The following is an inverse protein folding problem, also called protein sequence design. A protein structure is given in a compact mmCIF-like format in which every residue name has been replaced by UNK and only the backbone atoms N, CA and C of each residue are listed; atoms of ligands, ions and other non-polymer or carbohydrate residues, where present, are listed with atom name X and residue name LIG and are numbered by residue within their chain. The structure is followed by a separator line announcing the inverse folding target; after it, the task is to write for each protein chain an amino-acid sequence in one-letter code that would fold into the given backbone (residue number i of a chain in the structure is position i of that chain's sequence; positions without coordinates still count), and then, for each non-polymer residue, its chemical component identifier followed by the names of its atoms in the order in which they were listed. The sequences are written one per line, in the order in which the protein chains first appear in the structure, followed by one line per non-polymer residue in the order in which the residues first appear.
data_IF_875273541312
#
_entry.id   IF_875273541312
#
_cell.length_a   1.000
_cell.length_b   1.000
_cell.length_c   1.000
_cell.angle_alpha   90.00
_cell.angle_beta   90.00
_cell.angle_gamma   90.00
#
_symmetry.space_group_name_H-M   'P 1'
#
loop_
_entity.id
_entity.type
_entity.pdbx_description
1 polymer ?
#
# COMPACT_ATOMS: atom_id res chain seq x y z
N UNK A 1 44.58 4.22 -39.05
CA UNK A 1 44.48 3.77 -37.74
C UNK A 1 43.09 2.68 -37.56
N UNK A 2 43.92 1.69 -37.21
CA UNK A 2 42.42 0.64 -36.88
C UNK A 2 42.25 0.82 -35.24
N UNK A 3 41.49 1.71 -34.88
CA UNK A 3 40.35 1.77 -33.45
C UNK A 3 39.68 0.45 -33.43
N UNK A 4 40.61 0.15 -33.16
CA UNK A 4 40.19 -1.45 -32.19
C UNK A 4 38.82 -1.41 -30.96
N UNK A 5 37.74 -1.84 -31.72
CA UNK A 5 36.17 -1.88 -31.14
C UNK A 5 36.61 -2.55 -29.33
N UNK A 6 37.70 -2.15 -28.83
CA UNK A 6 37.84 -2.50 -27.68
C UNK A 6 36.97 -1.10 -26.54
N UNK A 7 36.66 -0.43 -27.03
CA UNK A 7 35.78 0.81 -26.11
C UNK A 7 34.08 0.32 -25.91
N UNK A 8 34.12 -0.41 -27.00
CA UNK A 8 32.63 -0.96 -26.58
C UNK A 8 32.37 -1.45 -25.43
N UNK A 9 32.89 -2.94 -25.59
CA UNK A 9 32.97 -3.88 -24.33
C UNK A 9 33.30 -3.19 -22.96
N UNK A 10 33.80 -2.05 -22.87
CA UNK A 10 34.08 -0.75 -21.10
C UNK A 10 32.56 -0.01 -21.82
N UNK A 11 32.61 0.19 -22.52
CA UNK A 11 31.26 1.44 -22.48
C UNK A 11 30.24 0.73 -21.68
N UNK A 12 30.00 -0.75 -22.55
CA UNK A 12 28.65 -1.43 -21.87
C UNK A 12 28.98 -1.84 -20.51
N UNK A 13 30.07 -2.23 -20.19
CA UNK A 13 30.34 -2.33 -19.12
C UNK A 13 30.28 -1.43 -17.51
N UNK A 14 30.67 -0.38 -18.07
CA UNK A 14 30.24 1.29 -17.36
C UNK A 14 28.84 1.54 -16.98
N UNK A 15 27.92 1.29 -18.07
CA UNK A 15 26.35 1.63 -18.53
C UNK A 15 25.98 -0.09 -17.37
N UNK A 16 26.30 -0.83 -17.69
CA UNK A 16 25.97 -1.91 -16.59
C UNK A 16 26.33 -1.52 -15.19
N UNK A 17 26.86 -1.23 -15.11
CA UNK A 17 27.69 -0.93 -13.74
C UNK A 17 26.97 0.41 -12.91
N UNK A 18 26.90 1.34 -14.03
CA UNK A 18 25.68 2.44 -13.41
C UNK A 18 23.98 2.46 -13.50
N UNK A 19 23.59 1.49 -14.08
CA UNK A 19 22.18 1.52 -14.01
C UNK A 19 21.97 0.06 -13.93
N UNK A 20 22.47 -1.47 -14.18
CA UNK A 20 22.28 -2.61 -13.81
C UNK A 20 21.90 -2.64 -12.47
N UNK A 21 23.48 -2.58 -11.52
CA UNK A 21 23.32 -2.71 -10.28
C UNK A 21 22.61 -2.25 -9.65
N UNK A 22 22.28 -0.71 -9.34
CA UNK A 22 21.09 -0.12 -9.14
C UNK A 22 19.66 -0.38 -9.18
N UNK A 23 19.28 -0.84 -10.29
CA UNK A 23 18.14 -1.57 -10.38
C UNK A 23 18.13 -3.28 -9.40
N UNK A 24 19.04 -3.74 -9.61
CA UNK A 24 19.04 -4.63 -9.22
C UNK A 24 18.81 -5.04 -7.93
N UNK A 25 19.66 -3.90 -7.21
CA UNK A 25 19.45 -3.39 -5.69
C UNK A 25 17.87 -3.20 -5.01
N UNK A 26 17.42 -2.13 -5.80
CA UNK A 26 15.98 -2.01 -6.09
C UNK A 26 15.37 -3.06 -5.86
N UNK A 27 15.29 -3.93 -6.79
CA UNK A 27 14.31 -5.27 -7.18
C UNK A 27 14.25 -5.61 -5.66
N UNK A 28 16.15 -6.04 -5.29
CA UNK A 28 16.45 -6.83 -3.90
C UNK A 28 15.48 -6.18 -2.94
N UNK A 29 15.35 -4.95 -2.77
CA UNK A 29 15.25 -4.33 -1.10
C UNK A 29 13.91 -4.23 -1.77
N UNK A 30 13.20 -3.71 -2.80
CA UNK A 30 11.26 -4.67 -3.16
C UNK A 30 10.66 -5.60 -2.59
N UNK A 31 11.54 -6.49 -3.34
CA UNK A 31 11.64 -7.99 -3.12
C UNK A 31 11.33 -8.58 -0.81
N UNK A 32 12.24 -7.85 -0.62
CA UNK A 32 12.55 -8.29 0.69
C UNK A 32 11.61 -7.44 1.43
N UNK A 33 11.10 -6.16 1.58
CA UNK A 33 9.73 -5.51 1.70
C UNK A 33 8.71 -5.94 1.73
N UNK A 34 8.21 -6.55 0.33
CA UNK A 34 7.40 -7.04 -0.25
C UNK A 34 6.77 -8.77 0.93
N UNK A 35 8.27 -9.65 0.83
CA UNK A 35 7.91 -10.81 1.45
C UNK A 35 7.91 -10.05 2.99
N UNK A 36 8.06 -8.98 3.98
CA UNK A 36 8.02 -8.93 5.08
C UNK A 36 6.69 -8.42 5.32
N UNK A 37 6.15 -7.52 4.32
CA UNK A 37 4.68 -6.94 4.37
C UNK A 37 3.62 -8.13 4.05
N UNK A 38 4.24 -9.43 3.44
CA UNK A 38 3.38 -10.31 3.11
C UNK A 38 2.73 -10.97 4.50
N UNK A 39 4.13 -11.40 5.20
CA UNK A 39 4.21 -12.18 6.08
C UNK A 39 3.34 -11.66 7.39
N UNK A 40 3.17 -10.05 7.17
CA UNK A 40 3.10 -9.18 8.43
C UNK A 40 0.79 -8.96 8.54
N UNK A 41 1.05 -8.68 6.75
CA UNK A 41 -0.60 -9.33 6.74
C UNK A 41 -1.48 -10.24 7.23
N UNK A 42 -0.51 -11.44 6.74
CA UNK A 42 -0.93 -12.77 7.10
C UNK A 42 -1.13 -12.83 8.97
N UNK A 43 0.13 -12.65 9.33
CA UNK A 43 -0.35 -12.36 11.24
C UNK A 43 -0.75 -11.23 11.41
N UNK A 44 -1.31 -10.55 10.64
CA UNK A 44 -2.17 -9.84 11.23
C UNK A 44 -3.95 -10.21 11.32
N UNK A 45 -4.09 -11.63 10.18
CA UNK A 45 -5.47 -12.03 10.01
C UNK A 45 -5.78 -11.71 8.86
N UNK A 46 -5.41 -11.31 7.70
CA UNK A 46 -6.11 -10.98 6.59
C UNK A 46 -5.95 -11.81 5.62
N UNK A 47 -6.49 -13.19 5.28
CA UNK A 47 -6.25 -14.10 4.35
C UNK A 47 -6.07 -13.34 2.93
N UNK A 48 -5.05 -13.99 2.55
CA UNK A 48 -4.71 -13.80 1.29
C UNK A 48 -6.09 -13.98 0.39
N UNK A 49 -6.74 -14.67 -0.02
CA UNK A 49 -7.97 -14.63 -1.07
C UNK A 49 -8.93 -13.85 -0.75
N UNK A 50 -8.71 -12.77 0.50
CA UNK A 50 -9.77 -11.58 0.80
C UNK A 50 -8.58 -10.30 0.42
N UNK A 51 -7.66 -10.48 0.17
CA UNK A 51 -6.81 -9.33 -0.42
C UNK A 51 -7.10 -8.63 -1.37
N UNK A 52 -6.96 -7.35 -1.61
CA UNK A 52 -7.83 -6.45 -3.05
C UNK A 52 -6.48 -5.43 -3.25
N UNK A 53 -5.24 -5.51 -3.79
CA UNK A 53 -4.27 -4.48 -3.94
C UNK A 53 -4.35 -3.37 -4.65
N UNK A 54 -4.55 -2.38 -3.40
CA UNK A 54 -4.67 -1.02 -4.02
C UNK A 54 -3.06 -0.43 -4.54
N UNK A 55 -1.89 -0.25 -4.39
CA UNK A 55 -0.72 0.05 -4.27
C UNK A 55 0.30 -1.42 -4.34
N UNK A 56 1.11 -1.73 -5.28
CA UNK A 56 2.16 -2.77 -4.96
C UNK A 56 3.05 -1.97 -4.71
N UNK A 57 4.05 -3.08 -3.65
CA UNK A 57 5.15 -2.52 -2.46
C UNK A 57 6.00 -1.48 -3.57
N UNK A 58 5.67 -0.74 -3.27
CA UNK A 58 7.36 0.56 -4.07
C UNK A 58 7.61 1.57 -3.02
N UNK A 59 9.00 1.96 -3.48
CA UNK A 59 9.51 3.29 -2.25
C UNK A 59 8.63 4.12 -2.26
N UNK A 60 8.93 4.84 -0.96
CA UNK A 60 7.98 6.31 -1.01
C UNK A 60 9.27 6.87 -0.49
N UNK A 61 9.72 8.25 -1.07
CA UNK A 61 10.62 9.03 -1.42
C UNK A 61 10.37 10.06 -0.03
N UNK A 62 8.48 10.31 0.63
CA UNK A 62 8.83 11.36 1.28
C UNK A 62 8.52 11.01 2.81
N UNK A 63 8.70 9.83 2.97
CA UNK A 63 8.06 9.03 4.39
C UNK A 63 9.46 8.11 4.51
N UNK A 64 10.08 7.89 3.42
CA UNK A 64 11.14 6.50 3.61
C UNK A 64 10.51 5.28 3.69
N UNK A 65 11.34 4.25 3.52
CA UNK A 65 10.74 2.87 3.64
C UNK A 65 9.66 2.42 2.23
N UNK A 66 9.57 1.31 2.40
CA UNK A 66 8.76 0.76 1.50
C UNK A 66 6.76 0.59 2.12
N UNK A 67 6.18 0.65 0.64
CA UNK A 67 4.97 0.91 0.91
C UNK A 67 3.55 -0.15 0.36
N UNK A 68 3.27 -0.85 1.06
CA UNK A 68 1.82 -1.77 0.30
C UNK A 68 0.90 -1.23 0.89
N UNK A 69 -0.30 -0.83 -0.13
CA UNK A 69 -1.93 -0.18 0.47
C UNK A 69 -2.52 -1.48 -0.12
N UNK A 70 -3.91 -2.13 0.55
CA UNK A 70 -4.50 -2.93 0.46
C UNK A 70 -5.95 -2.52 0.49
N UNK A 71 -6.54 -3.51 0.02
CA UNK A 71 -8.37 -3.27 1.16
C UNK A 71 -8.90 -4.62 1.27
N UNK A 72 -9.76 -5.43 1.21
CA UNK A 72 -10.49 -6.80 1.58
C UNK A 72 -11.58 -6.83 1.03
N UNK A 73 -11.78 -7.65 0.13
CA UNK A 73 -13.39 -7.57 -0.43
C UNK A 73 -14.59 -7.04 0.81
N UNK A 74 -14.09 -7.59 1.54
CA UNK A 74 -15.19 -7.24 2.95
C UNK A 74 -15.32 -6.00 3.08
N UNK A 75 -14.07 -5.52 3.26
CA UNK A 75 -14.14 -3.69 3.76
C UNK A 75 -14.35 -3.17 2.41
N UNK A 76 -14.33 -3.69 1.00
CA UNK A 76 -14.86 -3.13 0.04
C UNK A 76 -16.28 -2.95 -0.15
N UNK A 77 -16.72 -4.20 0.08
CA UNK A 77 -18.61 -4.63 0.51
C UNK A 77 -19.11 -3.67 1.34
N UNK A 78 -18.64 -3.74 2.73
CA UNK A 78 -19.43 -2.67 3.80
C UNK A 78 -19.16 -1.65 3.19
N UNK A 79 -17.52 -0.70 2.74
CA UNK A 79 -18.15 0.67 2.29
C UNK A 79 -19.10 1.17 0.92
N UNK A 80 -18.85 -0.29 -0.07
CA UNK A 80 -20.33 -0.29 -0.64
C UNK A 80 -21.52 -0.07 -0.31
N UNK A 81 -22.36 -0.54 0.78
CA UNK A 81 -23.08 -0.78 1.27
C UNK A 81 -23.08 0.74 2.14
N UNK A 82 -22.19 1.03 2.64
CA UNK A 82 -22.33 2.57 3.37
C UNK A 82 -22.55 3.37 2.47
N UNK A 83 -21.81 3.99 1.37
CA UNK A 83 -22.19 4.67 0.33
C UNK A 83 -23.42 4.50 -0.50
N UNK A 84 -24.05 3.14 -0.53
CA UNK A 84 -25.73 3.03 -0.97
C UNK A 84 -26.20 3.37 0.21
N UNK A 85 -25.75 3.50 1.20
CA UNK A 85 -27.16 4.36 2.43
C UNK A 85 -27.74 5.55 2.07
N UNK A 86 -29.02 5.91 1.95
CA UNK A 86 -29.35 7.20 1.77
C UNK A 86 -29.12 8.34 2.72
N UNK A 87 -28.58 7.67 3.92
CA UNK A 87 -28.31 8.69 4.98
C UNK A 87 -27.01 9.21 4.96
N UNK A 88 -26.28 8.70 3.73
CA UNK A 88 -24.84 8.66 3.24
C UNK A 88 -24.56 9.38 2.26
N UNK A 89 -25.60 9.46 1.31
CA UNK A 89 -25.37 9.93 -0.19
C UNK A 89 -24.43 11.17 -0.48
N UNK A 90 -24.40 12.29 0.55
CA UNK A 90 -23.58 13.19 0.29
C UNK A 90 -21.99 12.71 0.44
N UNK A 91 -21.98 11.55 0.94
CA UNK A 91 -20.19 11.00 1.12
C UNK A 91 -19.93 9.80 -0.04
N UNK A 92 -21.04 9.50 -0.94
CA UNK A 92 -21.01 8.63 -2.36
C UNK A 92 -20.39 9.97 -3.07
N UNK A 93 -20.03 11.24 -3.19
CA UNK A 93 -19.82 12.23 -4.32
C UNK A 93 -18.56 12.71 -3.69
N UNK A 94 -18.07 13.17 -5.10
CA UNK A 94 -16.43 13.93 -4.82
C UNK A 94 -16.70 15.22 -5.83
N UNK A 95 -15.85 16.31 -5.73
CA UNK A 95 -16.37 17.18 -6.72
C UNK A 95 -14.60 17.44 -7.22
N UNK A 96 -14.37 17.72 -8.56
CA UNK A 96 -13.95 18.04 -9.77
C UNK A 96 -14.18 19.22 -10.20
N UNK A 97 -13.59 20.62 -9.64
CA UNK A 97 -13.79 21.96 -10.11
C UNK A 97 -15.51 21.98 -9.59
N UNK A 98 -16.44 22.48 -10.23
CA UNK A 98 -17.56 22.69 -9.80
C UNK A 98 -18.67 21.35 -10.65
N UNK A 99 -18.35 20.42 -11.13
CA UNK A 99 -18.66 18.93 -11.00
C UNK A 99 -18.85 17.80 -10.30
N UNK A 100 -20.00 17.45 -9.74
CA UNK A 100 -20.14 16.80 -8.62
C UNK A 100 -20.29 14.68 -9.30
N UNK A 101 -19.54 14.01 -8.86
CA UNK A 101 -19.07 13.11 -9.68
C UNK A 101 -19.51 12.09 -8.50
N UNK A 102 -20.00 11.13 -8.78
CA UNK A 102 -20.22 9.90 -7.93
C UNK A 102 -18.86 8.65 -7.74
N UNK A 103 -18.39 8.44 -6.39
CA UNK A 103 -17.46 7.67 -6.30
C UNK A 103 -17.84 5.97 -6.96
N UNK A 104 -16.73 5.74 -7.61
CA UNK A 104 -16.63 4.05 -8.13
C UNK A 104 -16.66 2.86 -6.48
N UNK A 105 -17.66 2.98 -6.08
CA UNK A 105 -17.86 2.09 -4.84
C UNK A 105 -17.32 0.26 -5.47
N UNK A 106 -16.64 -0.08 -6.69
CA UNK A 106 -16.65 -1.07 -6.86
C UNK A 106 -15.41 -1.08 -7.19
N UNK A 107 -13.90 -0.09 -7.25
CA UNK A 107 -13.26 0.31 -7.21
C UNK A 107 -12.18 0.65 -6.21
N UNK A 108 -11.10 -0.83 -6.18
CA UNK A 108 -10.42 -0.37 -4.64
C UNK A 108 -9.62 0.75 -4.37
N UNK A 109 -8.96 1.44 -5.99
CA UNK A 109 -8.38 3.05 -5.91
C UNK A 109 -9.33 3.53 -5.15
N UNK A 110 -10.63 3.51 -5.06
CA UNK A 110 -11.85 4.59 -4.85
C UNK A 110 -12.25 3.89 -3.07
N UNK A 111 -11.73 3.38 -2.98
CA UNK A 111 -11.89 3.06 -1.71
C UNK A 111 -11.67 3.52 -0.01
N UNK A 112 -12.07 4.08 0.32
CA UNK A 112 -11.61 5.06 1.74
C UNK A 112 -11.40 4.24 2.92
N UNK A 113 -11.42 2.76 2.77
CA UNK A 113 -11.38 1.65 3.76
C UNK A 113 -9.96 1.10 3.09
N UNK A 114 -9.31 1.31 3.98
CA UNK A 114 -7.78 0.56 3.46
C UNK A 114 -6.57 0.46 4.61
N UNK A 115 -5.69 -0.87 4.55
CA UNK A 115 -4.50 -1.04 5.47
C UNK A 115 -3.34 -0.46 4.70
N UNK A 116 -2.51 0.22 4.99
CA UNK A 116 -1.37 0.47 4.68
C UNK A 116 -0.38 0.23 5.54
N UNK A 117 0.45 -0.76 4.82
CA UNK A 117 1.83 -1.29 5.38
C UNK A 117 3.10 -1.00 5.30
N UNK A 118 3.76 -0.21 5.88
CA UNK A 118 5.08 0.26 5.92
C UNK A 118 6.37 -0.52 6.37
N UNK A 119 7.39 -0.71 5.54
CA UNK A 119 8.28 -1.15 5.92
C UNK A 119 9.87 -0.51 6.04
N UNK A 120 10.26 -0.32 6.83
CA UNK A 120 11.47 0.48 7.05
C UNK A 120 12.57 0.27 8.13
N UNK A 121 13.71 -0.25 8.05
CA UNK A 121 14.87 -1.21 8.43
C UNK A 121 14.42 -2.55 8.73
N UNK A 122 13.81 -3.04 8.66
CA UNK A 122 13.41 -4.71 8.72
C UNK A 122 12.19 -4.74 9.77
N UNK A 123 11.43 -3.52 9.66
CA UNK A 123 10.29 -3.85 10.60
C UNK A 123 9.13 -2.70 9.78
N UNK A 124 8.12 -3.48 10.09
CA UNK A 124 6.94 -3.58 9.28
C UNK A 124 5.77 -3.14 10.48
N UNK A 125 5.19 -1.74 9.97
CA UNK A 125 4.26 -1.21 10.79
C UNK A 125 2.79 -1.10 9.88
N UNK A 126 1.58 -1.05 10.44
CA UNK A 126 0.15 -1.16 9.46
C UNK A 126 -0.33 0.26 10.42
N UNK A 127 -0.88 1.09 9.31
CA UNK A 127 -1.92 1.68 9.43
C UNK A 127 -3.36 1.24 8.49
N UNK A 128 -4.40 2.13 9.16
CA UNK A 128 -5.69 1.88 8.50
C UNK A 128 -5.99 3.35 8.19
N UNK A 129 -6.49 3.41 6.86
CA UNK A 129 -7.17 5.02 5.87
C UNK A 129 -9.18 4.45 6.56
N UNK A 130 -9.71 5.09 7.66
CA UNK A 130 -10.68 5.06 7.19
C UNK A 130 -11.17 6.53 7.11
N UNK A 131 -12.84 6.69 5.90
CA UNK A 131 -13.20 8.35 5.58
C UNK A 131 -11.65 8.83 4.95
N UNK A 132 -10.68 8.72 4.28
CA UNK A 132 -9.28 9.61 4.57
C UNK A 132 -8.30 9.78 5.49
N UNK A 133 -8.86 9.40 6.59
CA UNK A 133 -7.82 9.50 7.56
C UNK A 133 -7.24 8.20 8.23
N UNK A 134 -5.74 8.35 8.26
CA UNK A 134 -4.94 7.60 8.39
C UNK A 134 -5.01 7.41 10.20
N UNK A 135 -5.21 6.27 10.53
CA UNK A 135 -4.93 5.55 11.86
C UNK A 135 -4.20 4.55 12.31
N UNK A 136 -2.96 5.15 13.42
CA UNK A 136 -2.41 3.71 13.87
C UNK A 136 -3.71 2.81 14.60
N UNK A 137 -3.88 1.38 13.93
CA UNK A 137 -5.10 0.34 14.64
C UNK A 137 -4.45 0.08 15.96
N UNK A 138 -3.49 0.64 16.69
CA UNK A 138 -3.08 0.37 17.84
C UNK A 138 -3.29 1.39 19.37
N UNK A 139 -3.91 2.70 18.54
CA UNK A 139 -3.48 3.59 19.37
C UNK A 139 -5.16 3.30 19.97
N UNK A 140 -5.30 3.35 21.32
CA UNK A 140 -6.47 3.46 21.84
C UNK A 140 -7.41 4.43 21.84
N UNK A 141 -7.04 5.51 21.13
CA UNK A 141 -7.52 6.99 21.14
C UNK A 141 -8.27 6.98 19.54
N UNK A 142 -8.29 6.33 18.74
CA UNK A 142 -8.54 5.83 17.32
C UNK A 142 -9.26 4.55 17.17
N UNK A 143 -9.13 4.03 18.46
CA UNK A 143 -10.21 2.73 18.29
C UNK A 143 -11.38 2.52 17.82
N UNK A 144 -12.05 3.39 17.93
CA UNK A 144 -13.05 3.68 17.01
C UNK A 144 -13.07 3.47 15.36
N UNK A 145 -11.95 4.41 15.15
CA UNK A 145 -12.10 4.34 13.66
C UNK A 145 -11.50 3.24 12.72
N UNK A 146 -10.21 2.43 14.12
CA UNK A 146 -9.81 1.21 13.53
C UNK A 146 -11.07 -0.10 13.49
N UNK A 147 -11.90 0.08 14.51
CA UNK A 147 -12.95 -0.88 14.52
C UNK A 147 -13.78 -1.12 13.43
N UNK A 148 -13.67 -0.15 12.32
CA UNK A 148 -14.76 -0.33 11.49
C UNK A 148 -13.89 -0.96 10.17
N UNK A 149 -12.92 -1.23 10.76
CA UNK A 149 -12.30 -2.06 8.91
C UNK A 149 -12.87 -3.60 9.74
N UNK A 150 -12.56 -4.58 8.71
CA UNK A 150 -13.14 -6.06 8.94
C UNK A 150 -12.09 -6.88 9.15
N UNK A 151 -10.57 -6.74 9.83
CA UNK A 151 -9.89 -7.34 10.24
C UNK A 151 -8.89 -5.88 11.58
N UNK A 152 -8.81 -6.44 12.48
CA UNK A 152 -8.35 -5.87 13.60
C UNK A 152 -7.18 -6.13 14.05
N UNK A 153 -6.06 -5.35 13.94
CA UNK A 153 -4.36 -5.14 14.50
C UNK A 153 -4.50 -6.12 15.71
N UNK A 154 -3.88 -7.51 15.88
CA UNK A 154 -3.42 -8.57 16.72
C UNK A 154 -3.15 -7.78 18.04
N UNK A 155 -3.52 -7.97 19.25
CA UNK A 155 -2.35 -7.75 20.28
C UNK A 155 -1.00 -8.35 20.29
N UNK A 156 -0.05 -7.37 19.95
CA UNK A 156 1.39 -7.58 19.76
C UNK A 156 1.48 -7.75 21.30
N UNK A 157 1.84 -9.23 21.74
CA UNK A 157 2.00 -8.72 23.52
C UNK A 157 3.42 -8.73 23.21
N UNK A 158 3.83 -7.93 23.66
CA UNK A 158 5.76 -6.97 23.27
C UNK A 158 6.62 -8.26 23.79
N UNK A 159 7.03 -8.86 22.75
CA UNK A 159 7.89 -10.30 23.31
C UNK A 159 9.19 -9.60 23.24
#
# INVERSE_FOLDING_TARGET
MKTTNRFWPIAAFLVFCAVGIPAIIIAIHTQRAESAINQYITDYGIPETEVVTISPTSYDLKFGGYNKTITTKKDMARWKAYLENPKNEALNYYYVGEVRKKKNTNSSADTDWSYIFHYEDGKVDALVNVFGTWVDPNDPNTKEFSSRMSYQAPVWVNK
#
